data_IF_482354138327
#
_entry.id   IF_482354138327
#
_cell.length_a   1.000
_cell.length_b   1.000
_cell.length_c   1.000
_cell.angle_alpha   90.00
_cell.angle_beta   90.00
_cell.angle_gamma   90.00
#
_symmetry.space_group_name_H-M   'P 1'
#
loop_
_entity.id
_entity.type
_entity.pdbx_description
1 polymer ?
#
# COMPACT_ATOMS: atom_id res chain seq x y z
N UNK A 1 5.22 15.75 28.12
CA UNK A 1 5.99 14.45 27.93
C UNK A 1 5.91 13.61 27.27
N UNK A 2 3.92 13.02 27.17
CA UNK A 2 3.52 11.96 26.66
C UNK A 2 3.46 12.41 25.10
N UNK A 3 2.59 13.58 24.82
CA UNK A 3 2.12 14.25 23.68
C UNK A 3 3.78 14.82 22.71
N UNK A 4 4.25 14.80 23.41
CA UNK A 4 5.87 15.32 22.61
C UNK A 4 6.63 14.18 22.43
N UNK A 5 6.47 12.84 22.83
CA UNK A 5 6.85 11.81 22.18
C UNK A 5 5.99 11.18 21.50
N UNK A 6 4.83 11.42 21.24
CA UNK A 6 3.63 10.93 20.24
C UNK A 6 3.31 11.87 18.75
N UNK A 7 4.17 12.89 19.25
CA UNK A 7 4.17 13.61 18.59
C UNK A 7 5.77 13.13 17.34
N UNK A 8 6.72 12.81 18.03
CA UNK A 8 7.48 12.63 17.83
C UNK A 8 7.68 11.15 17.19
N UNK A 9 6.55 10.17 17.33
CA UNK A 9 6.05 8.78 16.55
C UNK A 9 5.63 9.51 15.31
N UNK A 10 4.54 10.06 15.27
CA UNK A 10 3.93 10.68 13.77
C UNK A 10 5.16 11.15 13.12
N UNK A 11 5.39 12.01 13.29
CA UNK A 11 6.52 12.60 12.39
C UNK A 11 7.96 12.07 12.27
N UNK A 12 7.92 10.68 12.85
CA UNK A 12 8.92 9.28 12.25
C UNK A 12 8.77 9.17 11.05
N UNK A 13 10.02 9.05 9.98
CA UNK A 13 9.89 8.20 8.73
C UNK A 13 9.07 7.14 8.50
N UNK A 14 8.94 6.19 9.58
CA UNK A 14 9.08 4.70 10.30
C UNK A 14 7.30 4.90 9.93
N UNK A 15 6.82 6.14 10.88
CA UNK A 15 5.27 6.56 10.81
C UNK A 15 4.93 6.49 9.23
N UNK A 16 5.13 7.19 8.28
CA UNK A 16 4.93 8.00 6.72
C UNK A 16 5.45 6.74 6.04
N UNK A 17 6.17 5.18 6.30
CA UNK A 17 6.51 4.21 5.61
C UNK A 17 5.09 3.47 5.73
N UNK A 18 4.57 3.32 7.34
CA UNK A 18 3.52 2.40 7.18
C UNK A 18 2.46 2.79 6.96
N UNK A 19 2.21 4.11 6.60
CA UNK A 19 1.06 5.04 6.18
C UNK A 19 0.91 4.30 4.77
N UNK A 20 1.82 4.74 3.85
CA UNK A 20 2.12 4.75 2.52
C UNK A 20 2.32 3.30 1.97
N UNK A 21 2.55 2.47 3.00
CA UNK A 21 2.06 0.99 2.84
C UNK A 21 0.57 0.44 2.80
N UNK A 22 0.04 1.02 3.87
CA UNK A 22 -1.78 1.06 3.84
C UNK A 22 -1.79 1.53 2.52
N UNK A 23 -1.74 2.52 2.27
CA UNK A 23 -2.51 3.54 0.90
C UNK A 23 -2.29 2.64 -0.30
N UNK A 24 -1.27 2.12 -0.22
CA UNK A 24 -0.31 0.58 -1.37
C UNK A 24 -1.52 -0.20 -1.76
N UNK A 25 -1.70 -0.95 -0.51
CA UNK A 25 -2.29 -1.75 -0.95
C UNK A 25 -4.13 -1.67 -1.16
N UNK A 26 -4.41 -0.30 -0.71
CA UNK A 26 -5.76 0.07 -1.35
C UNK A 26 -5.85 0.36 -2.47
N UNK A 27 -4.65 0.54 -3.35
CA UNK A 27 -4.39 1.16 -4.25
C UNK A 27 -4.84 -0.40 -4.94
N UNK A 28 -3.62 -1.55 -4.61
CA UNK A 28 -3.45 -2.60 -4.92
C UNK A 28 -5.35 -3.41 -5.18
N UNK A 29 -6.10 -3.35 -4.39
CA UNK A 29 -7.66 -3.62 -4.26
C UNK A 29 -8.48 -3.43 -5.02
N UNK A 30 -7.55 -1.61 -5.64
CA UNK A 30 -8.52 -0.81 -6.32
C UNK A 30 -8.41 -1.15 -8.04
N UNK A 31 -6.89 -1.58 -8.18
CA UNK A 31 -5.87 -2.30 -9.29
C UNK A 31 -6.75 -3.45 -10.08
N UNK A 32 -6.93 -4.63 -8.97
CA UNK A 32 -7.49 -5.72 -8.63
C UNK A 32 -9.17 -5.67 -9.25
N UNK A 33 -9.89 -4.84 -8.75
CA UNK A 33 -11.48 -4.58 -9.02
C UNK A 33 -11.14 -4.41 -10.55
N UNK A 34 -10.12 -3.24 -10.99
CA UNK A 34 -10.65 -3.19 -12.24
C UNK A 34 -10.69 -3.84 -13.56
N UNK A 35 -9.21 -5.16 -12.87
CA UNK A 35 -9.03 -6.26 -13.71
C UNK A 35 -10.46 -6.99 -13.80
N UNK A 36 -10.99 -7.09 -12.38
CA UNK A 36 -12.61 -8.26 -12.18
C UNK A 36 -13.67 -7.61 -13.50
N UNK A 37 -13.65 -5.55 -13.04
CA UNK A 37 -14.32 -5.05 -14.40
C UNK A 37 -13.85 -5.83 -15.91
N UNK A 38 -12.99 -5.23 -15.92
CA UNK A 38 -12.82 -5.74 -17.64
C UNK A 38 -12.61 -6.92 -17.71
N UNK A 39 -13.00 -7.77 -17.04
CA UNK A 39 -13.25 -9.30 -17.03
C UNK A 39 -14.67 -9.76 -17.27
N UNK A 40 -15.57 -8.52 -16.24
CA UNK A 40 -16.48 -8.77 -17.09
C UNK A 40 -17.22 -8.32 -18.26
N UNK A 41 -17.07 -7.23 -18.50
CA UNK A 41 -17.24 -6.70 -20.22
C UNK A 41 -16.93 -7.60 -20.84
N UNK A 42 -15.58 -8.73 -21.16
CA UNK A 42 -15.51 -9.50 -21.87
C UNK A 42 -16.22 -10.40 -22.12
N UNK A 43 -16.85 -11.15 -20.64
CA UNK A 43 -17.67 -12.08 -20.55
C UNK A 43 -19.21 -11.84 -21.15
N UNK A 44 -19.27 -10.43 -21.10
CA UNK A 44 -20.33 -9.82 -21.42
C UNK A 44 -20.83 -9.70 -22.92
N UNK A 45 -19.78 -8.92 -23.70
CA UNK A 45 -19.29 -9.34 -24.93
C UNK A 45 -19.36 -10.31 -25.66
N UNK A 46 -19.13 -11.92 -24.96
CA UNK A 46 -18.98 -12.90 -25.65
C UNK A 46 -20.35 -13.46 -25.58
N UNK A 47 -21.36 -13.05 -24.51
CA UNK A 47 -22.76 -13.61 -24.32
C UNK A 47 -23.43 -13.05 -25.45
N UNK A 48 -23.34 -11.74 -25.31
CA UNK A 48 -23.91 -10.83 -26.33
C UNK A 48 -23.72 -11.57 -28.16
N UNK A 49 -22.33 -11.37 -28.37
CA UNK A 49 -22.00 -12.48 -29.47
C UNK A 49 -23.19 -13.90 -29.55
N UNK A 50 -23.16 -14.26 -28.81
CA UNK A 50 -23.89 -15.75 -28.58
C UNK A 50 -25.07 -16.00 -29.04
N UNK A 51 -25.78 -14.66 -28.22
CA UNK A 51 -26.93 -14.41 -28.69
C UNK A 51 -27.32 -14.05 -30.32
N UNK A 52 -26.28 -13.10 -30.68
CA UNK A 52 -26.80 -12.60 -32.10
C UNK A 52 -26.14 -13.67 -33.17
N UNK A 53 -25.42 -14.95 -32.61
CA UNK A 53 -24.86 -16.02 -33.64
C UNK A 53 -26.10 -17.12 -33.93
N UNK A 54 -27.29 -16.65 -32.39
CA UNK A 54 -28.14 -17.64 -32.91
C UNK A 54 -28.99 -17.11 -33.16
N UNK A 55 -29.18 -15.80 -33.13
CA UNK A 55 -30.61 -14.84 -33.91
C UNK A 55 -30.32 -14.97 -35.04
N UNK A 56 -29.05 -14.77 -35.91
CA UNK A 56 -29.00 -14.94 -36.97
C UNK A 56 -29.24 -16.02 -37.75
N UNK A 57 -29.09 -17.08 -37.18
CA UNK A 57 -29.59 -18.71 -37.41
C UNK A 57 -30.95 -18.90 -37.64
N UNK A 58 -31.78 -18.29 -36.42
CA UNK A 58 -33.08 -18.58 -36.10
C UNK A 58 -33.94 -17.62 -37.83
N UNK A 59 -33.13 -16.33 -37.81
CA UNK A 59 -33.76 -15.18 -39.24
C UNK A 59 -33.35 -16.24 -39.97
N UNK A 60 -32.06 -17.01 -40.69
CA UNK A 60 -32.14 -18.00 -41.73
C UNK A 60 -33.23 -19.20 -42.05
N UNK A 61 -33.67 -19.40 -40.60
CA UNK A 61 -34.49 -20.65 -40.60
C UNK A 61 -35.63 -20.33 -41.31
N UNK A 62 -36.25 -19.04 -40.76
CA UNK A 62 -37.62 -18.41 -40.98
C UNK A 62 -37.93 -18.01 -42.36
N UNK A 63 -36.54 -17.18 -43.17
CA UNK A 63 -36.54 -17.31 -44.38
C UNK A 63 -36.65 -18.32 -45.08
N UNK A 64 -35.86 -19.63 -45.02
CA UNK A 64 -35.77 -20.65 -45.69
C UNK A 64 -37.79 -21.44 -45.80
N UNK A 65 -38.12 -20.94 -44.59
CA UNK A 65 -39.53 -21.81 -44.26
C UNK A 65 -40.50 -20.24 -44.97
N UNK A 66 -40.44 -19.54 -45.56
CA UNK A 66 -41.24 -18.28 -45.69
C UNK A 66 -41.73 -17.16 -45.02
N UNK A 67 -41.61 -17.77 -43.23
CA UNK A 67 -41.74 -17.08 -42.43
C UNK A 67 -41.37 -15.64 -42.17
N UNK A 68 -41.33 -14.77 -43.56
CA UNK A 68 -40.34 -13.02 -43.31
C UNK A 68 -40.84 -12.61 -42.76
N UNK A 69 -42.54 -12.26 -41.92
CA UNK A 69 -42.51 -11.41 -40.75
C UNK A 69 -41.53 -12.21 -39.40
N UNK A 70 -41.41 -12.99 -39.11
CA UNK A 70 -40.19 -13.90 -38.13
C UNK A 70 -38.87 -13.55 -38.54
N UNK A 71 -38.59 -13.85 -39.66
CA UNK A 71 -37.44 -13.35 -40.40
C UNK A 71 -36.75 -11.73 -39.96
N UNK A 72 -37.68 -11.02 -40.62
CA UNK A 72 -37.80 -9.57 -39.98
C UNK A 72 -37.24 -9.04 -38.61
N UNK A 73 -38.12 -9.75 -37.93
CA UNK A 73 -37.99 -9.75 -36.54
C UNK A 73 -37.00 -9.98 -35.57
N UNK A 74 -36.39 -11.22 -36.17
CA UNK A 74 -34.94 -11.56 -35.67
C UNK A 74 -33.96 -10.68 -36.21
N UNK A 75 -34.01 -9.92 -37.52
CA UNK A 75 -33.11 -9.29 -37.91
C UNK A 75 -33.02 -7.73 -36.83
N UNK A 76 -33.80 -7.89 -36.51
CA UNK A 76 -34.46 -6.23 -36.06
C UNK A 76 -33.47 -6.31 -34.58
N UNK A 77 -33.60 -7.61 -33.70
CA UNK A 77 -32.74 -7.94 -32.78
C UNK A 77 -31.63 -7.89 -32.52
N UNK A 78 -31.22 -9.47 -34.08
CA UNK A 78 -29.88 -9.12 -34.47
C UNK A 78 -29.18 -7.42 -34.47
N UNK A 79 -29.79 -6.80 -34.90
CA UNK A 79 -29.10 -5.55 -35.35
C UNK A 79 -29.03 -4.31 -33.87
N UNK A 80 -30.22 -4.38 -33.01
CA UNK A 80 -30.28 -3.92 -31.15
C UNK A 80 -28.67 -4.98 -30.86
N UNK A 81 -28.90 -6.07 -30.71
CA UNK A 81 -27.61 -6.80 -30.34
C UNK A 81 -26.28 -6.26 -30.63
N UNK A 82 -26.26 -6.34 -31.77
CA UNK A 82 -25.12 -5.60 -32.51
C UNK A 82 -24.39 -3.97 -32.00
N UNK A 83 -25.19 -2.77 -31.81
CA UNK A 83 -25.15 -1.74 -31.35
C UNK A 83 -25.04 -2.29 -29.82
N UNK A 84 -25.47 -2.94 -29.32
CA UNK A 84 -25.32 -3.18 -27.84
C UNK A 84 -23.80 -3.73 -27.69
N UNK A 85 -23.23 -4.58 -28.55
CA UNK A 85 -22.13 -5.12 -28.69
C UNK A 85 -20.78 -4.18 -28.64
N UNK A 86 -20.89 -3.62 -29.47
CA UNK A 86 -20.10 -2.37 -29.51
C UNK A 86 -20.49 -1.24 -28.64
N UNK A 87 -21.12 -1.30 -28.09
CA UNK A 87 -20.97 -0.27 -26.89
C UNK A 87 -20.08 -0.70 -25.99
N UNK A 88 -20.79 -2.23 -25.62
CA UNK A 88 -19.72 -3.36 -24.55
C UNK A 88 -18.57 -3.38 -24.99
N UNK A 89 -18.16 -3.40 -25.79
CA UNK A 89 -16.73 -3.72 -26.41
C UNK A 89 -15.87 -2.26 -26.34
N UNK A 90 -16.72 -1.01 -26.71
CA UNK A 90 -16.04 0.24 -26.37
C UNK A 90 -15.85 0.24 -24.76
N UNK A 91 -16.51 -0.41 -23.76
CA UNK A 91 -16.51 -0.26 -22.73
C UNK A 91 -15.57 -1.27 -22.02
N UNK A 92 -14.88 -2.19 -22.65
CA UNK A 92 -13.49 -3.31 -22.38
C UNK A 92 -12.32 -2.48 -22.83
N UNK A 93 -12.27 -2.32 -24.07
CA UNK A 93 -10.90 -1.75 -24.37
C UNK A 93 -10.84 -0.85 -23.72
N UNK A 94 -11.59 0.99 -23.11
CA UNK A 94 -11.46 1.72 -22.28
C UNK A 94 -10.88 0.92 -20.75
N UNK A 95 -11.18 0.21 -20.24
CA UNK A 95 -10.98 -0.75 -19.39
C UNK A 95 -9.85 -1.55 -19.13
N UNK A 96 -9.64 -1.97 -20.38
CA UNK A 96 -7.97 -2.48 -20.60
C UNK A 96 -7.25 -1.42 -20.53
N UNK A 97 -7.51 -0.10 -21.58
CA UNK A 97 -5.88 1.02 -21.46
C UNK A 97 -6.17 1.06 -20.10
N UNK A 98 -7.08 1.51 -19.55
CA UNK A 98 -7.40 2.33 -18.09
C UNK A 98 -6.26 1.03 -17.32
N UNK A 99 -6.97 -0.18 -17.25
CA UNK A 99 -6.00 -0.76 -16.23
C UNK A 99 -4.56 -1.01 -17.06
N UNK A 100 -3.88 -1.13 -17.74
CA UNK A 100 -2.79 -0.70 -18.38
C UNK A 100 -1.75 -0.13 -17.64
N UNK A 101 -2.84 1.44 -17.62
CA UNK A 101 -2.26 2.71 -17.20
C UNK A 101 -2.11 2.29 -14.88
N UNK A 102 -2.52 1.95 -14.64
CA UNK A 102 -2.70 1.86 -13.36
C UNK A 102 -1.75 0.56 -13.47
N UNK A 103 -1.75 -0.60 -13.41
CA UNK A 103 -0.45 -1.54 -13.93
C UNK A 103 0.74 -0.65 -13.46
N UNK A 104 0.94 0.01 -14.88
CA UNK A 104 2.06 0.23 -14.89
C UNK A 104 2.92 1.27 -13.13
N UNK A 105 1.62 2.61 -13.26
CA UNK A 105 1.81 3.15 -12.09
C UNK A 105 2.10 2.74 -11.04
N UNK A 106 1.46 1.12 -10.90
CA UNK A 106 1.65 0.09 -9.26
C UNK A 106 3.05 -0.30 -9.38
N UNK A 107 3.36 -0.50 -10.20
CA UNK A 107 4.47 -1.29 -10.81
C UNK A 107 5.95 -0.41 -9.94
N UNK A 108 6.05 1.20 -10.57
CA UNK A 108 6.66 2.36 -10.68
C UNK A 108 6.53 2.67 -8.73
N UNK A 109 5.44 2.94 -8.34
CA UNK A 109 5.26 2.96 -6.95
C UNK A 109 5.53 1.93 -5.85
N UNK A 110 5.66 0.09 -6.45
CA UNK A 110 5.99 -0.43 -5.33
C UNK A 110 7.43 -0.30 -6.00
N UNK A 111 8.33 -0.18 -6.80
CA UNK A 111 9.63 0.04 -6.85
C UNK A 111 10.39 1.19 -5.74
N UNK A 112 9.62 2.10 -5.65
CA UNK A 112 10.25 3.36 -5.18
C UNK A 112 9.92 2.96 -3.83
N UNK A 113 8.83 2.42 -3.42
CA UNK A 113 8.78 2.16 -2.09
C UNK A 113 9.55 1.08 -1.52
N UNK A 114 10.19 -0.19 -2.39
CA UNK A 114 11.10 -0.98 -1.95
C UNK A 114 12.39 0.43 -2.03
N UNK A 115 12.83 0.79 -2.91
CA UNK A 115 13.88 1.80 -2.93
C UNK A 115 14.09 2.48 -0.99
N UNK A 116 12.98 3.43 -1.05
CA UNK A 116 12.96 4.14 0.09
C UNK A 116 12.54 2.95 1.37
N UNK A 117 12.29 2.20 1.53
CA UNK A 117 12.46 1.26 2.70
C UNK A 117 13.67 0.67 2.83
N UNK A 118 14.60 0.30 1.85
CA UNK A 118 16.17 -0.11 1.66
C UNK A 118 16.97 1.00 2.51
N UNK A 119 16.89 2.52 1.81
CA UNK A 119 17.60 3.53 2.11
C UNK A 119 16.89 3.88 3.84
N UNK A 120 15.81 3.29 4.38
CA UNK A 120 15.46 3.35 5.64
C UNK A 120 16.07 3.26 6.74
N UNK A 121 16.29 1.37 6.08
CA UNK A 121 16.81 0.65 7.24
C UNK A 121 18.16 1.08 6.72
N UNK A 122 19.30 1.34 5.63
CA UNK A 122 20.56 1.83 5.91
C UNK A 122 20.80 2.77 7.07
N UNK A 123 20.37 3.73 7.07
CA UNK A 123 20.20 5.38 7.81
C UNK A 123 20.14 4.70 9.37
N UNK A 124 18.75 3.56 9.66
CA UNK A 124 18.67 3.11 10.81
C UNK A 124 19.79 2.05 11.04
N UNK A 125 20.05 1.74 10.17
CA UNK A 125 21.32 1.10 10.89
C UNK A 125 23.01 1.44 10.73
N UNK A 126 23.43 2.53 10.44
CA UNK A 126 24.32 3.67 10.48
C UNK A 126 23.92 4.17 11.73
N UNK A 127 22.77 4.92 12.22
CA UNK A 127 22.90 5.49 13.55
C UNK A 127 22.52 4.94 14.44
N UNK A 128 22.46 3.62 14.59
CA UNK A 128 22.13 2.40 15.60
C UNK A 128 24.15 2.21 15.94
N UNK A 129 24.56 1.97 14.65
CA UNK A 129 25.89 1.63 14.79
C UNK A 129 26.61 3.03 15.88
N UNK A 130 26.46 4.33 15.13
CA UNK A 130 26.92 5.24 15.61
C UNK A 130 26.79 5.29 17.28
N UNK A 131 25.42 5.86 17.56
CA UNK A 131 25.05 5.74 18.87
C UNK A 131 25.14 4.73 19.97
N UNK A 132 25.70 3.09 19.25
CA UNK A 132 26.04 2.50 20.34
C UNK A 132 27.33 2.20 20.06
N UNK A 133 28.26 2.80 19.36
CA UNK A 133 30.26 3.42 19.77
C UNK A 133 29.61 4.58 21.16
N UNK A 134 29.05 5.59 20.57
CA UNK A 134 29.38 6.64 21.37
C UNK A 134 28.72 6.30 23.24
N UNK A 135 27.87 4.92 23.11
CA UNK A 135 27.66 4.46 24.16
C UNK A 135 28.38 4.13 25.09
N UNK A 136 29.57 2.82 24.11
CA UNK A 136 30.06 2.18 24.51
C UNK A 136 31.32 2.69 25.51
N UNK A 137 31.59 3.80 24.31
CA UNK A 137 33.04 5.08 24.62
C UNK A 137 32.91 5.83 26.07
N UNK A 138 31.80 5.89 26.24
CA UNK A 138 30.98 6.59 27.36
C UNK A 138 31.52 5.63 28.63
N UNK A 139 30.83 4.54 28.09
CA UNK A 139 30.89 3.36 29.59
C UNK A 139 32.48 3.56 29.86
N UNK A 140 33.34 2.79 29.03
CA UNK A 140 34.79 2.68 28.91
C UNK A 140 35.21 3.61 29.16
N UNK A 141 34.92 5.03 29.19
CA UNK A 141 35.49 6.17 29.05
C UNK A 141 35.14 6.33 30.89
N UNK A 142 33.76 5.77 31.62
CA UNK A 142 33.80 6.15 33.15
C UNK A 142 34.06 4.88 33.84
N UNK A 143 34.47 3.66 32.94
CA UNK A 143 35.81 2.91 33.82
C UNK A 143 36.78 2.70 34.17
N UNK A 144 37.36 3.94 32.80
CA UNK A 144 38.78 4.24 32.91
C UNK A 144 38.87 5.18 34.15
N UNK A 145 37.99 6.43 34.47
CA UNK A 145 38.11 6.99 35.28
C UNK A 145 37.94 6.25 36.99
N UNK A 146 39.37 6.05 37.30
CA UNK A 146 39.35 5.37 38.79
C UNK A 146 39.43 3.76 38.80
N UNK A 147 40.72 3.76 39.94
CA UNK A 147 40.75 2.72 40.39
C UNK A 147 39.58 2.31 41.36
N UNK A 148 39.36 0.94 41.57
CA UNK A 148 38.31 0.71 42.61
C UNK A 148 37.99 1.46 43.71
N UNK A 149 38.86 2.40 44.24
CA UNK A 149 39.16 3.29 45.34
C UNK A 149 38.22 4.33 44.79
N UNK A 150 38.93 4.77 43.87
CA UNK A 150 38.78 6.01 43.85
C UNK A 150 36.70 6.07 43.34
N UNK A 151 36.08 4.77 42.82
CA UNK A 151 34.85 4.67 42.36
C UNK A 151 34.10 4.91 43.85
N UNK A 152 34.95 3.87 44.96
CA UNK A 152 33.95 3.94 45.96
C UNK A 152 34.39 5.13 47.01
N UNK A 153 35.12 6.40 46.59
CA UNK A 153 35.30 7.23 47.36
C UNK A 153 34.27 8.32 46.80
N UNK A 154 34.09 8.37 45.31
CA UNK A 154 32.87 9.09 44.60
C UNK A 154 31.62 8.88 44.94
N UNK A 155 31.23 7.45 44.96
CA UNK A 155 29.90 6.85 45.80
C UNK A 155 29.93 7.26 47.26
N UNK A 156 30.71 7.50 47.88
CA UNK A 156 30.55 7.99 49.44
C UNK A 156 30.47 9.34 49.15
N UNK A 157 31.01 9.91 48.39
CA UNK A 157 30.45 11.44 48.30
C UNK A 157 29.30 11.73 48.24
N UNK A 158 29.06 10.82 47.10
CA UNK A 158 27.48 10.91 47.01
C UNK A 158 26.51 10.81 47.82
N UNK A 159 26.67 9.74 48.66
CA UNK A 159 25.97 9.38 49.36
C UNK A 159 25.99 10.44 50.66
N UNK A 160 26.81 11.11 51.00
CA UNK A 160 26.79 12.09 51.80
C UNK A 160 26.19 13.31 51.39
N UNK A 161 26.67 13.60 50.21
CA UNK A 161 25.29 14.78 49.26
C UNK A 161 24.06 14.47 49.33
N UNK A 162 23.82 13.30 49.56
CA UNK A 162 22.11 12.90 49.31
C UNK A 162 21.50 13.07 50.51
N UNK A 163 22.32 12.60 51.65
CA UNK A 163 21.98 12.53 53.48
C UNK A 163 21.93 14.15 53.48
N UNK A 164 23.05 14.86 53.23
CA UNK A 164 22.86 16.65 53.13
C UNK A 164 21.92 17.23 52.91
N UNK A 165 21.09 16.94 51.72
CA UNK A 165 20.23 16.99 51.15
C UNK A 165 18.84 16.93 51.62
N UNK A 166 18.97 15.58 52.24
CA UNK A 166 17.68 14.89 52.95
C UNK A 166 17.62 15.50 54.38
N UNK A 167 18.40 16.01 55.21
CA UNK A 167 18.46 16.65 56.47
C UNK A 167 18.31 18.27 56.02
N UNK A 168 18.68 19.20 55.07
CA UNK A 168 18.40 20.09 54.76
C UNK A 168 16.65 20.51 54.07
N UNK A 169 16.54 19.24 53.58
CA UNK A 169 14.43 19.56 54.11
C UNK A 169 13.70 18.99 54.78
N UNK A 170 14.67 18.61 56.00
CA UNK A 170 13.71 18.38 57.20
C UNK A 170 13.77 19.28 57.98
N UNK A 171 14.82 20.52 58.32
CA UNK A 171 14.63 21.79 58.83
C UNK A 171 14.44 22.86 58.15
N UNK A 172 13.43 22.73 57.46
CA UNK A 172 12.27 23.68 57.04
C UNK A 172 11.07 23.37 56.80
#
# INVERSE_FOLDING_TARGET
>A
MKEKREEKKRNSVSYYMDQTKKEMKDIERAVDKQRELKSLFYKECTEIEKYIEKREYQAGIAEEAGETKLANFAKEEVAQYKEQLATTQGHYDSASEQLDTLELKMHEMRLKWKNLKTQHLAETAEKNATETAEKMDKVIHDMSWGSVTDYHEAQKQRDLANTAKKTSRHDK
#
